data_IF_131202057734
#
_entry.id   IF_131202057734
#
_cell.length_a   1.000
_cell.length_b   1.000
_cell.length_c   1.000
_cell.angle_alpha   90.00
_cell.angle_beta   90.00
_cell.angle_gamma   90.00
#
_symmetry.space_group_name_H-M   'P 1'
#
loop_
_entity.id
_entity.type
_entity.pdbx_description
1 polymer ?
#
# COMPACT_ATOMS: atom_id res chain seq x y z
N UNK A 1 -72.52 17.79 48.10
CA UNK A 1 -72.64 16.95 49.44
C UNK A 1 -70.95 17.23 49.78
N UNK A 2 -70.35 18.04 50.49
CA UNK A 2 -69.36 18.40 51.25
C UNK A 2 -69.42 17.78 52.32
N UNK A 3 -67.85 16.37 51.95
CA UNK A 3 -67.47 15.90 53.55
C UNK A 3 -66.54 15.89 53.55
N UNK A 4 -65.41 16.80 55.08
CA UNK A 4 -64.49 16.85 54.84
C UNK A 4 -63.85 15.45 55.93
N UNK A 5 -62.38 15.54 55.73
CA UNK A 5 -61.88 14.84 57.40
C UNK A 5 -60.20 14.55 56.46
N UNK A 6 -59.49 15.58 57.57
CA UNK A 6 -58.14 15.29 57.67
C UNK A 6 -57.26 14.96 56.58
N UNK A 7 -56.11 16.04 55.79
CA UNK A 7 -55.60 17.00 56.57
C UNK A 7 -54.50 16.35 58.05
N UNK A 8 -53.22 16.26 57.53
CA UNK A 8 -52.40 15.86 58.44
C UNK A 8 -51.94 14.93 59.59
N UNK A 9 -51.00 14.28 59.08
CA UNK A 9 -49.41 14.38 60.24
C UNK A 9 -48.51 13.55 59.33
N UNK A 10 -47.10 14.45 58.84
CA UNK A 10 -46.20 14.88 59.76
C UNK A 10 -45.20 13.81 59.78
N UNK A 11 -43.73 13.84 59.84
CA UNK A 11 -42.82 13.23 60.93
C UNK A 11 -42.42 11.92 60.75
N UNK A 12 -41.32 11.43 60.37
CA UNK A 12 -40.31 11.82 60.74
C UNK A 12 -39.22 10.57 59.97
N UNK A 13 -38.15 10.91 59.18
CA UNK A 13 -36.76 10.65 59.55
C UNK A 13 -36.31 8.88 60.22
N UNK A 14 -35.43 8.01 59.20
CA UNK A 14 -34.41 7.70 59.81
C UNK A 14 -33.27 7.46 58.55
N UNK A 15 -32.88 8.57 58.66
CA UNK A 15 -31.29 7.98 57.77
C UNK A 15 -30.23 7.68 58.02
N UNK A 16 -30.25 6.22 57.87
CA UNK A 16 -29.23 4.48 58.22
C UNK A 16 -28.05 5.42 57.68
N UNK A 17 -27.36 6.37 58.22
CA UNK A 17 -26.03 6.38 58.16
C UNK A 17 -24.92 4.87 57.85
N UNK A 18 -25.07 4.56 57.02
CA UNK A 18 -24.06 3.49 56.46
C UNK A 18 -22.76 4.34 56.76
N UNK A 19 -22.13 3.81 57.77
CA UNK A 19 -20.50 4.11 57.54
C UNK A 19 -19.98 4.53 56.18
N UNK A 20 -18.63 5.37 56.47
CA UNK A 20 -17.49 4.85 55.37
C UNK A 20 -16.79 4.11 55.77
N UNK A 21 -16.42 3.16 55.11
CA UNK A 21 -15.57 2.13 55.50
C UNK A 21 -15.50 0.92 54.32
N UNK A 22 -14.34 1.16 53.45
CA UNK A 22 -14.24 -0.15 52.38
C UNK A 22 -13.92 0.37 51.42
N UNK A 23 -13.08 1.26 50.72
CA UNK A 23 -13.08 1.30 48.88
C UNK A 23 -12.74 -0.41 48.41
N UNK A 24 -13.82 -0.94 47.88
CA UNK A 24 -13.31 -1.72 46.75
C UNK A 24 -14.88 -1.07 45.66
N UNK A 25 -13.97 -0.35 44.76
CA UNK A 25 -14.97 0.18 43.41
C UNK A 25 -14.46 -1.08 42.49
N UNK A 26 -15.55 -1.89 42.48
CA UNK A 26 -15.47 -2.84 41.35
C UNK A 26 -15.61 -2.44 40.18
N UNK A 27 -13.88 -1.77 39.67
CA UNK A 27 -13.23 -1.95 38.19
C UNK A 27 -14.26 -2.73 37.24
N UNK A 28 -15.40 -2.37 36.20
CA UNK A 28 -15.10 -3.71 35.23
C UNK A 28 -14.21 -2.69 34.68
N UNK A 29 -13.29 -4.15 34.21
CA UNK A 29 -12.61 -3.75 33.72
C UNK A 29 -12.96 -4.22 32.11
N UNK A 30 -12.96 -3.23 31.29
CA UNK A 30 -13.59 -2.85 30.08
C UNK A 30 -12.60 -4.18 29.27
N UNK A 31 -13.57 -5.06 28.59
CA UNK A 31 -13.02 -6.65 28.10
C UNK A 31 -12.48 -5.84 27.14
N UNK A 32 -10.81 -5.65 26.75
CA UNK A 32 -9.72 -5.36 25.65
C UNK A 32 -9.98 -5.86 24.59
N UNK A 33 -10.82 -5.66 23.72
CA UNK A 33 -10.77 -5.76 22.10
C UNK A 33 -9.53 -5.83 21.49
N UNK A 34 -8.54 -7.21 21.83
CA UNK A 34 -7.87 -7.39 20.60
C UNK A 34 -8.09 -7.30 19.14
N UNK A 35 -8.41 -6.19 18.77
CA UNK A 35 -7.97 -5.90 17.08
C UNK A 35 -7.48 -7.11 16.32
N UNK A 36 -7.67 -7.84 15.46
CA UNK A 36 -7.24 -8.74 14.44
C UNK A 36 -6.27 -7.97 13.78
N UNK A 37 -4.70 -8.44 13.65
CA UNK A 37 -3.86 -7.75 13.31
C UNK A 37 -3.55 -8.15 11.90
N UNK A 38 -3.56 -6.86 10.85
CA UNK A 38 -3.80 -7.34 9.57
C UNK A 38 -2.44 -7.99 8.85
N UNK A 39 -3.16 -8.55 7.89
CA UNK A 39 -2.16 -9.50 7.20
C UNK A 39 -0.95 -8.89 6.85
N UNK A 40 -0.04 -9.70 6.81
CA UNK A 40 1.14 -9.19 6.18
C UNK A 40 1.26 -8.15 4.49
N UNK A 41 1.50 -7.65 4.48
CA UNK A 41 1.97 -6.82 3.10
C UNK A 41 2.20 -7.81 2.04
N UNK A 42 1.63 -7.98 1.36
CA UNK A 42 2.25 -9.12 -0.32
C UNK A 42 2.88 -8.52 -0.68
N UNK A 43 4.14 -8.71 -0.75
CA UNK A 43 5.40 -8.64 -1.45
C UNK A 43 4.61 -8.71 -3.36
N UNK A 44 4.86 -7.54 -3.99
CA UNK A 44 4.72 -7.51 -5.05
C UNK A 44 5.69 -8.22 -5.74
N UNK A 45 5.33 -9.31 -6.93
CA UNK A 45 6.55 -9.92 -7.43
C UNK A 45 7.74 -8.97 -8.24
N UNK A 46 8.66 -9.19 -7.94
CA UNK A 46 9.84 -8.62 -8.41
C UNK A 46 9.96 -9.23 -10.27
N UNK A 47 9.52 -8.05 -11.22
CA UNK A 47 9.65 -8.59 -12.48
C UNK A 47 11.42 -9.18 -12.80
N UNK A 48 11.22 -10.91 -13.17
CA UNK A 48 12.69 -11.47 -13.01
C UNK A 48 13.46 -10.09 -14.14
N UNK A 49 15.02 -10.94 -13.82
CA UNK A 49 15.69 -10.16 -14.37
C UNK A 49 16.01 -10.45 -15.54
N UNK A 50 15.85 -9.44 -16.65
CA UNK A 50 16.18 -9.82 -18.43
C UNK A 50 17.67 -10.47 -18.44
N UNK A 51 17.71 -11.43 -19.09
CA UNK A 51 18.96 -11.66 -19.40
C UNK A 51 19.29 -11.99 -20.63
N UNK A 52 20.35 -12.26 -21.42
CA UNK A 52 20.48 -12.74 -23.13
C UNK A 52 19.69 -13.48 -23.53
N UNK A 53 19.14 -13.27 -24.52
CA UNK A 53 18.36 -14.45 -25.11
C UNK A 53 16.79 -14.44 -24.83
N UNK A 54 16.25 -13.41 -23.42
CA UNK A 54 15.13 -13.68 -23.22
C UNK A 54 14.00 -12.37 -24.25
N UNK A 55 13.34 -12.98 -24.68
CA UNK A 55 12.05 -11.85 -25.12
C UNK A 55 11.63 -11.21 -24.28
N UNK A 56 11.46 -9.93 -24.83
CA UNK A 56 11.31 -8.47 -24.46
C UNK A 56 10.14 -8.22 -24.92
N UNK A 57 9.24 -6.91 -24.06
CA UNK A 57 8.21 -6.23 -24.53
C UNK A 57 8.53 -4.90 -24.41
N UNK A 58 8.34 -4.10 -25.11
CA UNK A 58 8.34 -2.61 -24.77
C UNK A 58 7.38 -2.57 -24.19
N UNK A 59 7.18 -1.78 -22.78
CA UNK A 59 5.97 -1.33 -22.48
C UNK A 59 6.34 0.76 -22.19
N UNK A 60 5.08 1.14 -22.18
CA UNK A 60 4.76 2.76 -21.96
C UNK A 60 4.13 3.22 -21.02
N UNK A 61 4.45 3.35 -19.76
CA UNK A 61 3.07 4.31 -18.90
C UNK A 61 3.06 5.19 -19.41
N UNK A 62 3.22 6.21 -20.27
CA UNK A 62 2.53 7.14 -20.94
C UNK A 62 1.46 6.80 -21.55
N UNK A 63 0.03 7.00 -21.68
CA UNK A 63 -0.86 6.81 -22.34
C UNK A 63 -0.73 7.62 -23.81
N UNK A 64 -0.41 8.66 -23.99
CA UNK A 64 -0.50 9.71 -24.64
C UNK A 64 0.83 9.43 -25.87
N UNK A 65 2.15 9.27 -25.21
CA UNK A 65 3.08 9.22 -26.06
C UNK A 65 3.79 7.38 -25.85
N UNK A 66 3.08 6.73 -26.48
CA UNK A 66 3.29 4.99 -26.68
C UNK A 66 4.58 4.86 -27.13
N UNK A 67 5.42 5.66 -27.07
CA UNK A 67 6.94 5.56 -27.50
C UNK A 67 8.01 5.75 -25.95
N UNK A 68 9.02 4.75 -26.75
CA UNK A 68 10.16 4.65 -25.64
C UNK A 68 11.17 5.55 -26.63
N UNK A 69 12.52 5.94 -25.70
CA UNK A 69 14.19 6.50 -26.58
C UNK A 69 14.69 5.58 -26.65
N UNK A 70 14.98 5.16 -28.11
CA UNK A 70 16.05 3.99 -28.07
C UNK A 70 17.61 4.70 -27.35
N UNK A 71 18.61 4.12 -26.93
CA UNK A 71 19.61 4.39 -26.16
C UNK A 71 20.94 4.03 -27.17
N UNK A 72 21.75 4.70 -26.36
CA UNK A 72 22.88 4.18 -27.13
C UNK A 72 24.06 3.05 -25.92
N UNK A 73 24.94 2.97 -26.36
CA UNK A 73 25.46 1.70 -25.33
C UNK A 73 25.76 2.57 -24.00
N UNK A 74 25.84 3.84 -23.75
CA UNK A 74 26.16 4.79 -22.71
C UNK A 74 24.77 5.03 -21.69
N UNK A 75 23.65 4.91 -22.01
CA UNK A 75 22.56 5.34 -22.15
C UNK A 75 22.27 6.62 -22.06
N UNK A 76 22.70 7.34 -23.16
CA UNK A 76 22.35 8.54 -23.86
C UNK A 76 21.13 8.46 -24.63
N UNK A 77 20.19 9.19 -25.15
CA UNK A 77 19.24 9.06 -26.13
C UNK A 77 19.64 9.35 -27.35
N UNK A 78 19.13 8.33 -28.24
CA UNK A 78 19.74 8.81 -29.56
C UNK A 78 17.98 9.67 -29.87
N UNK A 79 18.23 9.64 -31.32
CA UNK A 79 17.40 10.46 -32.23
C UNK A 79 16.24 8.82 -32.93
N UNK A 80 15.93 8.31 -32.08
CA UNK A 80 15.27 7.43 -32.74
C UNK A 80 14.25 6.83 -31.26
N UNK A 81 12.58 6.41 -32.02
CA UNK A 81 12.16 5.88 -30.71
C UNK A 81 11.71 3.80 -31.00
N UNK A 82 11.09 4.13 -30.42
CA UNK A 82 10.57 2.33 -30.68
C UNK A 82 9.03 2.56 -29.94
N UNK A 83 7.78 1.53 -30.73
CA UNK A 83 6.53 2.19 -30.05
C UNK A 83 6.40 0.63 -29.04
N UNK A 84 5.21 1.21 -28.27
CA UNK A 84 4.83 0.45 -27.21
C UNK A 84 4.45 -0.98 -27.57
N UNK A 85 4.42 -2.42 -27.16
CA UNK A 85 4.15 -3.72 -27.92
C UNK A 85 4.97 -4.38 -28.66
N UNK A 86 6.19 -3.45 -29.12
CA UNK A 86 7.25 -4.12 -30.14
C UNK A 86 7.85 -5.01 -29.15
N UNK A 87 8.32 -5.85 -29.77
CA UNK A 87 9.00 -7.59 -29.29
C UNK A 87 10.55 -7.27 -29.93
N UNK A 88 11.30 -7.41 -28.99
CA UNK A 88 12.71 -8.07 -29.13
C UNK A 88 13.53 -9.04 -28.62
N UNK A 89 14.26 -9.69 -29.06
CA UNK A 89 15.53 -10.87 -28.74
C UNK A 89 15.92 -10.19 -27.75
N UNK A 90 16.53 -9.72 -26.52
CA UNK A 90 17.76 -8.90 -25.76
C UNK A 90 18.96 -9.80 -26.27
N UNK A 91 19.34 -8.94 -26.86
CA UNK A 91 21.56 -9.77 -27.52
C UNK A 91 22.40 -9.17 -26.35
N UNK A 92 22.26 -8.73 -25.24
CA UNK A 92 23.20 -8.17 -24.82
C UNK A 92 22.30 -7.40 -23.70
N UNK A 93 23.21 -7.71 -21.98
CA UNK A 93 22.76 -6.92 -21.11
C UNK A 93 23.36 -6.04 -20.07
N UNK A 94 23.48 -5.10 -19.70
CA UNK A 94 24.50 -4.31 -18.96
C UNK A 94 23.93 -3.32 -18.38
N UNK A 95 25.05 -2.70 -17.13
CA UNK A 95 24.68 -1.66 -16.32
C UNK A 95 26.00 -0.44 -16.58
N UNK A 96 25.53 0.67 -16.93
CA UNK A 96 25.89 1.85 -16.77
C UNK A 96 25.20 2.95 -16.63
N UNK A 97 26.38 3.82 -15.75
CA UNK A 97 25.53 5.27 -15.18
C UNK A 97 24.03 4.71 -14.22
N UNK A 98 24.49 3.76 -13.74
CA UNK A 98 23.59 3.25 -12.49
C UNK A 98 21.72 2.64 -13.01
N UNK A 99 22.41 2.61 -14.12
CA UNK A 99 20.75 2.20 -15.26
C UNK A 99 21.42 0.66 -15.53
N UNK A 100 20.26 0.13 -16.01
CA UNK A 100 20.46 -1.45 -16.34
C UNK A 100 19.85 -1.37 -17.93
N UNK A 101 20.31 -1.37 -19.19
CA UNK A 101 20.08 -1.48 -20.55
C UNK A 101 20.16 -2.75 -21.11
N UNK A 102 19.13 -3.18 -21.97
CA UNK A 102 19.20 -4.23 -22.92
C UNK A 102 19.68 -3.83 -24.41
N UNK A 103 20.13 -4.03 -24.80
CA UNK A 103 20.57 -4.50 -26.55
C UNK A 103 20.08 -5.25 -27.09
N UNK A 104 18.74 -4.70 -28.16
CA UNK A 104 17.70 -4.64 -29.37
C UNK A 104 18.69 -5.10 -30.63
N UNK A 105 19.50 -4.44 -30.69
CA UNK A 105 20.39 -4.12 -31.96
C UNK A 105 22.07 -3.58 -31.66
N UNK A 106 22.58 -3.69 -32.84
CA UNK A 106 24.39 -3.31 -32.72
C UNK A 106 24.21 -2.21 -31.88
N UNK A 107 23.80 -1.01 -32.36
CA UNK A 107 24.12 0.72 -31.43
C UNK A 107 22.96 1.09 -30.85
N UNK A 108 21.75 -0.01 -29.98
CA UNK A 108 20.33 0.44 -30.11
C UNK A 108 20.33 -0.46 -28.83
N UNK A 109 19.86 0.47 -27.60
CA UNK A 109 19.52 -0.29 -26.33
C UNK A 109 18.19 0.53 -25.99
N UNK A 110 17.76 -0.39 -24.64
CA UNK A 110 16.65 0.31 -24.28
C UNK A 110 16.91 0.44 -22.48
N UNK A 111 16.12 0.72 -21.81
CA UNK A 111 16.41 1.07 -20.46
C UNK A 111 15.30 -0.23 -19.66
N UNK A 112 16.07 -1.47 -19.19
CA UNK A 112 15.31 -2.36 -18.43
C UNK A 112 13.80 -1.79 -17.62
N UNK A 113 13.75 -0.69 -17.29
CA UNK A 113 12.17 0.30 -16.73
C UNK A 113 11.40 -0.13 -17.73
N UNK A 114 11.38 0.10 -19.59
CA UNK A 114 10.67 0.97 -20.19
C UNK A 114 10.48 -0.70 -20.85
N UNK A 115 10.86 -2.04 -20.12
CA UNK A 115 10.56 -3.50 -20.92
C UNK A 115 10.30 -4.48 -19.76
N UNK A 116 9.36 -5.15 -20.72
CA UNK A 116 9.16 -6.30 -19.44
C UNK A 116 9.94 -7.57 -20.63
N UNK A 117 10.04 -8.93 -19.47
CA UNK A 117 9.95 -10.49 -20.15
C UNK A 117 8.61 -10.70 -20.49
N UNK A 118 9.11 -11.28 -21.52
CA UNK A 118 7.78 -11.97 -22.41
C UNK A 118 7.59 -13.56 -21.53
#
# INVERSE_FOLDING_TARGET
MLNAKKLAKVVSVAVASISLLGVSASVTEAASFTAPKLGVAEVAPTNPATKKDDKIFVTVKDTKNQKVAVLNANGGKLAKTVSMGSTFTAKDVKKTNGKKLIKISDNQWLDTKDVVKD
#
